data_IF_068004183873
#
_entry.id   IF_068004183873
#
_cell.length_a   1.000
_cell.length_b   1.000
_cell.length_c   1.000
_cell.angle_alpha   90.00
_cell.angle_beta   90.00
_cell.angle_gamma   90.00
#
_symmetry.space_group_name_H-M   'P 1'
#
loop_
_entity.id
_entity.type
_entity.pdbx_description
1 polymer ?
#
# COMPACT_ATOMS: atom_id res chain seq x y z
N UNK A 1 10.60 19.80 45.51
CA UNK A 1 10.26 18.32 45.93
C UNK A 1 11.17 17.17 45.02
N UNK A 2 11.88 16.58 45.42
CA UNK A 2 12.81 16.01 44.95
C UNK A 2 12.65 14.73 44.62
N UNK A 3 11.48 14.31 43.49
CA UNK A 3 10.78 13.22 42.81
C UNK A 3 11.85 11.98 42.90
N UNK A 4 10.99 10.95 43.85
CA UNK A 4 12.39 10.05 44.27
C UNK A 4 12.79 9.31 42.51
N UNK A 5 13.76 8.45 42.64
CA UNK A 5 14.01 7.91 41.38
C UNK A 5 13.18 6.52 41.38
N UNK A 6 12.08 5.99 42.11
CA UNK A 6 11.38 4.74 42.02
C UNK A 6 10.38 5.48 41.96
N UNK A 7 9.45 6.60 41.81
CA UNK A 7 8.64 7.62 41.58
C UNK A 7 8.67 7.36 39.64
N UNK A 8 9.72 7.99 39.15
CA UNK A 8 10.07 8.35 38.05
C UNK A 8 10.24 6.93 37.27
N UNK A 9 10.89 6.00 37.85
CA UNK A 9 10.70 4.72 37.21
C UNK A 9 9.18 3.89 36.79
N UNK A 10 8.62 4.34 38.21
CA UNK A 10 7.26 3.58 38.21
C UNK A 10 6.44 4.33 36.81
N UNK A 11 6.48 6.15 36.64
CA UNK A 11 6.36 6.58 35.85
C UNK A 11 6.12 5.81 34.55
N UNK A 12 7.64 5.71 33.98
CA UNK A 12 8.22 5.05 32.71
C UNK A 12 7.59 3.88 32.32
N UNK A 13 7.59 3.23 33.63
CA UNK A 13 6.79 1.59 33.13
C UNK A 13 5.52 1.92 33.05
N UNK A 14 4.64 2.61 33.75
CA UNK A 14 3.39 2.85 32.93
C UNK A 14 3.10 3.37 31.27
N UNK A 15 4.36 4.35 31.42
CA UNK A 15 3.86 4.56 29.71
C UNK A 15 4.70 3.71 28.86
N UNK A 16 5.34 2.84 29.27
CA UNK A 16 5.53 2.03 28.71
C UNK A 16 4.83 0.55 27.82
N UNK A 17 4.15 1.02 29.15
CA UNK A 17 2.76 -0.37 29.30
C UNK A 17 1.96 -0.24 28.27
N UNK A 18 1.72 1.01 28.19
CA UNK A 18 0.25 1.90 26.87
C UNK A 18 1.01 2.12 25.88
N UNK A 19 2.45 2.09 25.89
CA UNK A 19 2.74 2.43 24.57
C UNK A 19 2.87 1.13 24.26
N UNK A 20 3.09 -0.60 25.21
CA UNK A 20 3.22 -1.72 24.33
C UNK A 20 1.55 -2.08 23.57
N UNK A 21 0.53 -1.53 24.92
CA UNK A 21 -0.46 -2.30 24.54
C UNK A 21 -1.40 -1.65 23.39
N UNK A 22 -0.32 -0.33 22.86
CA UNK A 22 -1.17 0.48 21.35
C UNK A 22 -0.49 -0.36 20.68
N UNK A 23 1.10 -0.46 20.95
CA UNK A 23 1.43 -1.52 19.17
C UNK A 23 1.03 -2.77 19.27
N UNK A 24 0.52 -3.44 20.12
CA UNK A 24 -0.59 -4.80 20.34
C UNK A 24 -1.69 -4.26 19.20
N UNK A 25 -2.10 -3.67 19.80
CA UNK A 25 -3.68 -3.04 18.74
C UNK A 25 -3.20 -2.41 17.67
N UNK A 26 -1.98 -1.84 17.25
CA UNK A 26 -1.84 -1.49 15.75
C UNK A 26 -1.21 -2.83 15.23
N UNK A 27 -0.80 -3.51 15.50
CA UNK A 27 -0.62 -4.97 15.00
C UNK A 27 -2.14 -5.94 14.66
N UNK A 28 -2.67 -5.64 14.92
CA UNK A 28 -4.26 -6.79 15.23
C UNK A 28 -4.82 -6.17 14.08
N UNK A 29 -5.14 -4.26 13.84
CA UNK A 29 -5.30 -3.89 12.40
C UNK A 29 -4.65 -4.08 10.87
N UNK A 30 -2.94 -3.71 11.57
CA UNK A 30 -2.52 -4.45 10.41
C UNK A 30 -2.00 -5.71 9.48
N UNK A 31 -2.27 -6.58 10.39
CA UNK A 31 -2.81 -8.33 10.24
C UNK A 31 -3.91 -8.19 9.42
N UNK A 32 -4.92 -7.34 9.73
CA UNK A 32 -6.60 -8.09 9.28
C UNK A 32 -6.21 -6.87 7.92
N UNK A 33 -5.75 -5.54 7.46
CA UNK A 33 -5.09 -5.45 6.59
C UNK A 33 -4.13 -5.95 5.35
N UNK A 34 -3.01 -6.39 5.70
CA UNK A 34 -2.56 -7.26 5.43
C UNK A 34 -3.44 -8.33 4.48
N UNK A 35 -4.54 -8.81 5.50
CA UNK A 35 -4.99 -10.47 5.00
C UNK A 35 -6.14 -10.12 3.76
N UNK A 36 -6.95 -8.81 4.00
CA UNK A 36 -7.08 -8.50 2.84
C UNK A 36 -6.66 -7.67 1.26
N UNK A 37 -4.64 -7.29 2.00
CA UNK A 37 -4.41 -7.02 0.46
C UNK A 37 -4.18 -9.03 0.09
N UNK A 38 -4.05 -9.64 1.02
CA UNK A 38 -3.54 -10.68 0.12
C UNK A 38 -4.41 -11.43 -0.80
N UNK A 39 -6.03 -11.05 -0.27
CA UNK A 39 -7.30 -11.61 -0.87
C UNK A 39 -6.84 -10.29 -2.03
N UNK A 40 -6.82 -9.26 -2.26
CA UNK A 40 -6.65 -8.54 -3.61
C UNK A 40 -5.66 -9.19 -4.60
N UNK A 41 -4.45 -9.45 -3.91
CA UNK A 41 -3.30 -9.97 -4.77
C UNK A 41 -3.93 -10.91 -5.03
N UNK A 42 -4.68 -12.34 -4.62
CA UNK A 42 -4.91 -13.06 -5.16
C UNK A 42 -5.99 -13.12 -6.32
N UNK A 43 -7.33 -12.52 -6.04
CA UNK A 43 -8.04 -11.86 -6.73
C UNK A 43 -7.56 -11.45 -8.18
N UNK A 44 -5.92 -10.59 -8.26
CA UNK A 44 -5.44 -10.13 -9.43
C UNK A 44 -4.45 -11.09 -10.06
N UNK A 45 -4.02 -12.42 -9.49
CA UNK A 45 -3.27 -13.03 -10.14
C UNK A 45 -3.37 -14.02 -11.30
N UNK A 46 -5.23 -14.09 -11.27
CA UNK A 46 -5.40 -14.51 -12.94
C UNK A 46 -4.96 -14.08 -14.23
N UNK A 47 -4.38 -12.38 -13.96
CA UNK A 47 -4.16 -11.82 -15.15
C UNK A 47 -2.77 -12.06 -16.15
N UNK A 48 -2.41 -13.49 -15.36
CA UNK A 48 -1.14 -13.81 -15.36
C UNK A 48 -1.51 -15.39 -15.90
N UNK A 49 -2.68 -15.62 -16.35
CA UNK A 49 -3.04 -17.15 -17.11
C UNK A 49 -3.50 -16.34 -18.34
N UNK A 50 -2.72 -17.13 -19.89
CA UNK A 50 -2.89 -16.97 -20.93
C UNK A 50 -4.71 -17.14 -21.31
N UNK A 51 -5.45 -17.89 -21.09
CA UNK A 51 -6.60 -18.13 -21.45
C UNK A 51 -7.65 -17.35 -20.46
N UNK A 52 -7.32 -16.13 -19.36
CA UNK A 52 -7.94 -15.43 -18.76
C UNK A 52 -7.75 -14.03 -19.46
N UNK A 53 -6.66 -13.44 -20.17
CA UNK A 53 -6.01 -12.17 -20.64
C UNK A 53 -7.47 -11.26 -20.87
N UNK A 54 -8.28 -11.72 -21.47
CA UNK A 54 -9.69 -10.71 -21.74
C UNK A 54 -10.28 -10.47 -20.54
N UNK A 55 -10.30 -11.20 -19.52
CA UNK A 55 -11.04 -11.21 -18.20
C UNK A 55 -10.58 -9.83 -17.29
N UNK A 56 -9.26 -8.83 -17.71
CA UNK A 56 -8.70 -8.54 -16.77
C UNK A 56 -9.46 -6.90 -16.15
N UNK A 57 -10.89 -6.98 -16.98
CA UNK A 57 -11.36 -5.65 -15.84
C UNK A 57 -12.27 -6.32 -15.11
N UNK A 58 -12.75 -7.17 -15.02
CA UNK A 58 -13.59 -8.42 -13.94
C UNK A 58 -12.54 -8.55 -12.95
N UNK A 59 -11.49 -9.31 -12.99
CA UNK A 59 -10.87 -9.24 -12.13
C UNK A 59 -10.40 -7.51 -10.85
N UNK A 60 -9.56 -6.31 -11.80
CA UNK A 60 -10.34 -5.26 -11.32
C UNK A 60 -11.27 -4.92 -10.87
N UNK A 61 -12.06 -5.17 -11.09
CA UNK A 61 -13.76 -4.75 -10.74
C UNK A 61 -13.99 -5.77 -8.98
N UNK A 62 -13.64 -6.66 -8.83
CA UNK A 62 -13.61 -7.61 -8.26
C UNK A 62 -12.25 -7.37 -7.12
N UNK A 63 -11.20 -6.70 -7.36
CA UNK A 63 -10.02 -5.74 -6.49
C UNK A 63 -10.54 -5.14 -5.83
N UNK A 64 -11.01 -4.09 -6.61
CA UNK A 64 -11.68 -2.25 -6.43
C UNK A 64 -13.19 -3.00 -5.27
N UNK A 65 -13.57 -3.87 -5.48
CA UNK A 65 -15.02 -3.94 -4.79
C UNK A 65 -14.83 -4.44 -3.11
N UNK A 66 -13.15 -5.02 -3.25
CA UNK A 66 -12.48 -5.11 -1.53
C UNK A 66 -11.90 -3.65 -0.83
N UNK A 67 -11.78 -2.46 -1.70
CA UNK A 67 -11.25 -1.42 -1.20
C UNK A 67 -11.79 -0.74 -0.25
N UNK A 68 -13.41 -1.16 0.13
CA UNK A 68 -13.85 -0.38 1.28
C UNK A 68 -13.03 -0.78 2.56
N UNK A 69 -12.84 -2.15 2.62
CA UNK A 69 -12.21 -3.02 3.82
C UNK A 69 -10.76 -2.30 4.18
N UNK A 70 -10.27 -2.06 3.25
CA UNK A 70 -9.00 -1.06 3.16
C UNK A 70 -8.62 0.06 3.88
N UNK A 71 -10.34 1.29 2.77
CA UNK A 71 -10.43 1.90 3.82
C UNK A 71 -10.83 1.75 5.35
N UNK A 72 -11.64 0.76 5.55
CA UNK A 72 -12.52 0.59 6.90
C UNK A 72 -10.81 0.33 7.91
N UNK A 73 -10.22 -0.46 7.88
CA UNK A 73 -8.10 -0.76 8.21
C UNK A 73 -8.08 0.85 8.55
N UNK A 74 -7.92 1.52 7.43
CA UNK A 74 -6.85 2.76 7.42
C UNK A 74 -7.58 3.53 8.88
N UNK A 75 -8.86 3.69 8.50
CA UNK A 75 -9.72 4.63 9.69
C UNK A 75 -9.45 4.10 10.50
N UNK A 76 -9.83 2.79 10.94
CA UNK A 76 -9.43 2.06 12.76
C UNK A 76 -7.73 2.22 12.97
N UNK A 77 -6.88 2.18 11.98
CA UNK A 77 -5.76 2.77 12.17
C UNK A 77 -5.51 3.92 12.48
N UNK A 78 -6.09 5.11 12.05
CA UNK A 78 -5.93 6.50 12.10
C UNK A 78 -6.57 7.00 13.55
N UNK A 79 -7.61 5.90 14.28
CA UNK A 79 -8.20 6.22 15.15
C UNK A 79 -7.40 5.96 15.94
N UNK A 80 -6.33 5.26 16.61
CA UNK A 80 -5.73 4.31 17.02
C UNK A 80 -4.80 5.55 17.32
N UNK A 81 -3.88 6.00 16.25
CA UNK A 81 -2.79 6.81 16.00
C UNK A 81 -2.71 8.28 16.48
N UNK A 82 -1.89 8.63 18.01
CA UNK A 82 -2.14 9.79 18.49
C UNK A 82 -1.60 10.90 17.79
N UNK A 83 -2.21 12.24 17.67
CA UNK A 83 -1.08 12.99 16.68
C UNK A 83 0.05 13.24 16.70
N UNK A 84 0.61 13.34 16.14
CA UNK A 84 2.61 13.99 15.78
C UNK A 84 2.71 12.39 15.97
N UNK A 85 2.18 11.53 16.24
CA UNK A 85 2.73 9.95 16.28
C UNK A 85 2.70 9.09 15.25
N UNK A 86 2.39 10.16 14.31
CA UNK A 86 2.70 8.94 13.05
C UNK A 86 3.77 8.13 12.65
N UNK A 87 5.04 8.36 12.49
CA UNK A 87 6.69 8.13 12.57
C UNK A 87 7.19 7.53 13.34
N UNK A 88 6.60 7.44 14.26
CA UNK A 88 6.68 6.60 16.11
C UNK A 88 6.37 5.29 15.85
N UNK A 89 5.00 4.85 15.39
CA UNK A 89 4.58 3.22 14.78
C UNK A 89 4.58 3.25 13.19
N UNK A 90 4.95 4.32 12.12
CA UNK A 90 5.06 3.86 10.90
C UNK A 90 5.21 2.29 10.11
N UNK A 91 6.91 2.43 11.15
CA UNK A 91 7.11 0.89 10.85
C UNK A 91 6.22 -0.40 10.84
N UNK A 92 5.20 -0.31 11.44
CA UNK A 92 4.20 -1.27 11.37
C UNK A 92 3.31 -1.31 10.81
N UNK A 93 2.94 -0.39 10.05
CA UNK A 93 1.92 -0.70 8.68
C UNK A 93 3.07 -0.24 7.23
N UNK A 94 4.13 0.27 7.60
CA UNK A 94 4.93 0.70 6.19
C UNK A 94 4.77 -0.35 5.13
N UNK A 95 5.02 -1.55 5.51
CA UNK A 95 5.51 -3.03 4.36
C UNK A 95 3.75 -2.84 3.33
N UNK A 96 2.87 -2.86 4.32
CA UNK A 96 1.49 -3.20 4.24
C UNK A 96 0.96 -2.05 3.33
N UNK A 97 1.50 -0.77 3.51
CA UNK A 97 0.94 0.20 2.78
C UNK A 97 1.49 0.32 1.47
N UNK A 98 2.93 -0.17 1.67
CA UNK A 98 3.64 -0.20 -0.22
C UNK A 98 3.41 -1.43 -1.42
N UNK A 99 2.35 -2.47 -0.44
CA UNK A 99 1.80 -2.67 -0.88
C UNK A 99 0.44 -2.58 -1.33
N UNK A 100 -0.37 -2.03 -0.85
CA UNK A 100 -1.42 -1.32 -0.87
C UNK A 100 -1.18 -0.13 -2.08
N UNK A 101 0.14 0.32 -1.99
CA UNK A 101 -0.03 1.20 -3.34
C UNK A 101 0.38 0.10 -4.26
N UNK A 102 1.39 -0.54 -4.39
CA UNK A 102 1.66 -1.76 -5.71
C UNK A 102 -0.01 -2.01 -6.47
N UNK A 103 -0.96 -2.41 -5.10
CA UNK A 103 -2.14 -2.87 -5.34
C UNK A 103 -2.86 -2.31 -6.65
N UNK A 104 -3.01 -0.79 -5.69
CA UNK A 104 -3.82 0.42 -6.37
C UNK A 104 -3.00 0.64 -8.03
N UNK A 105 -1.41 1.14 -8.30
CA UNK A 105 -1.46 1.11 -9.23
C UNK A 105 -1.18 0.04 -10.36
N UNK A 106 -1.05 -1.26 -10.21
CA UNK A 106 -1.46 -2.20 -10.57
C UNK A 106 -2.72 -2.52 -11.28
N UNK A 107 -4.05 -2.13 -10.72
CA UNK A 107 -5.40 -1.75 -11.02
C UNK A 107 -5.27 -0.57 -12.47
N UNK A 108 -4.38 0.81 -11.39
CA UNK A 108 -4.76 1.82 -12.61
C UNK A 108 -4.22 1.61 -13.74
N UNK A 109 -2.97 0.93 -13.78
CA UNK A 109 -2.26 0.84 -15.19
C UNK A 109 -3.11 -0.33 -15.74
N UNK A 110 -3.91 -1.37 -15.32
CA UNK A 110 -4.42 -2.42 -16.10
C UNK A 110 -5.79 -2.06 -16.64
N UNK A 111 -6.12 -0.83 -16.20
CA UNK A 111 -7.28 -0.17 -16.68
C UNK A 111 -7.26 0.67 -17.63
N UNK A 112 -6.13 1.34 -17.10
CA UNK A 112 -5.69 3.15 -17.81
C UNK A 112 -4.64 3.25 -18.88
N UNK A 113 -3.54 1.99 -18.12
CA UNK A 113 -2.14 2.00 -18.67
C UNK A 113 -1.24 3.32 -18.74
N UNK A 114 -1.48 3.78 -17.12
CA UNK A 114 -0.75 4.80 -16.62
C UNK A 114 -0.38 5.02 -15.37
N UNK A 115 0.30 5.82 -14.48
CA UNK A 115 0.84 5.77 -13.51
C UNK A 115 -0.14 6.77 -12.87
N UNK A 116 -0.85 5.49 -11.50
CA UNK A 116 -1.66 6.13 -10.49
C UNK A 116 -0.97 7.39 -9.60
N UNK A 117 -1.58 8.54 -9.64
CA UNK A 117 -0.72 9.75 -8.70
C UNK A 117 -0.75 9.11 -7.44
N UNK A 118 -0.36 10.18 -6.38
CA UNK A 118 -0.12 9.50 -4.95
C UNK A 118 -1.73 10.39 -3.90
N UNK A 119 -2.13 11.38 -4.47
CA UNK A 119 -3.44 11.83 -4.66
C UNK A 119 -4.47 10.68 -4.96
N UNK A 120 -4.89 10.24 -5.62
CA UNK A 120 -5.44 9.28 -6.74
C UNK A 120 -5.51 8.10 -5.21
N UNK A 121 -4.18 7.39 -4.72
CA UNK A 121 -3.58 6.42 -3.51
C UNK A 121 -4.62 6.80 -2.37
N UNK A 122 -4.29 7.79 -2.29
CA UNK A 122 -4.88 8.79 -0.92
C UNK A 122 -6.24 8.74 -1.00
N UNK A 123 -7.13 9.21 -2.26
CA UNK A 123 -8.57 8.45 -2.10
C UNK A 123 -8.98 7.22 -2.06
N UNK A 124 -8.41 6.82 -2.79
CA UNK A 124 -8.66 4.70 -2.64
C UNK A 124 -8.68 4.33 -1.64
N UNK A 125 -8.03 4.80 -0.07
CA UNK A 125 -7.74 4.27 0.68
C UNK A 125 -8.32 5.26 1.84
N UNK A 126 -8.64 6.07 1.33
CA UNK A 126 -9.15 7.04 2.09
C UNK A 126 -8.25 7.62 3.32
N UNK A 127 -7.51 7.94 3.00
CA UNK A 127 -6.47 8.39 4.15
C UNK A 127 -5.88 10.05 3.24
N UNK A 128 -4.81 10.62 3.74
CA UNK A 128 -4.71 12.33 3.48
C UNK A 128 -3.53 12.16 2.92
N UNK A 129 -3.09 13.40 1.77
CA UNK A 129 -1.91 13.39 0.82
C UNK A 129 -0.73 14.56 1.83
N UNK A 130 -1.47 14.82 2.55
CA UNK A 130 -0.48 15.85 3.15
C UNK A 130 -0.45 15.20 4.73
N UNK A 131 0.69 15.37 5.57
CA UNK A 131 0.87 15.06 7.16
C UNK A 131 0.06 16.21 7.91
N UNK A 132 0.15 17.78 7.42
CA UNK A 132 -0.55 18.35 8.40
C UNK A 132 -2.49 18.13 8.52
N UNK A 133 -2.84 17.06 7.33
CA UNK A 133 -4.64 17.10 7.37
C UNK A 133 -4.61 15.55 7.99
N UNK A 134 -4.01 15.04 8.62
CA UNK A 134 -3.53 13.97 9.47
C UNK A 134 -2.98 12.90 9.00
N UNK A 135 -3.46 11.40 9.31
CA UNK A 135 -2.99 9.88 8.95
C UNK A 135 -2.70 10.40 7.06
N UNK A 136 -1.40 10.05 6.98
CA UNK A 136 -1.37 10.39 5.36
C UNK A 136 -0.61 9.25 4.72
N UNK A 137 -0.41 9.10 3.08
CA UNK A 137 0.36 8.37 2.59
C UNK A 137 2.10 9.14 2.39
N UNK A 138 2.52 8.67 2.86
CA UNK A 138 4.15 8.83 2.66
C UNK A 138 4.67 8.76 1.64
N UNK A 139 5.67 10.07 1.03
CA UNK A 139 6.32 9.73 0.12
C UNK A 139 7.09 8.46 -0.58
N UNK A 140 8.05 7.93 0.50
CA UNK A 140 8.48 6.95 0.09
C UNK A 140 7.88 5.67 0.25
N UNK A 141 7.21 4.91 0.68
CA UNK A 141 6.17 4.28 0.39
C UNK A 141 4.90 4.06 -0.82
N UNK A 142 4.59 5.29 -0.97
CA UNK A 142 4.68 5.45 -2.49
C UNK A 142 5.38 4.96 -3.35
N UNK A 143 6.23 5.77 -3.13
CA UNK A 143 7.62 5.45 -4.38
C UNK A 143 8.01 4.02 -4.39
N UNK A 144 8.73 3.45 -2.84
CA UNK A 144 8.65 2.01 -2.82
C UNK A 144 7.53 1.02 -3.44
N UNK A 145 5.90 1.45 -3.09
CA UNK A 145 4.84 0.92 -4.14
C UNK A 145 5.03 0.43 -5.52
N UNK A 146 5.29 2.03 -6.34
CA UNK A 146 5.47 2.01 -7.76
C UNK A 146 7.02 1.09 -7.88
N UNK A 147 7.92 0.65 -7.45
CA UNK A 147 8.93 0.41 -7.49
C UNK A 147 8.37 -1.60 -7.66
N UNK A 148 7.30 -1.73 -6.76
CA UNK A 148 6.93 -3.10 -6.70
C UNK A 148 6.45 -3.53 -8.24
N UNK A 149 5.61 -2.68 -8.73
CA UNK A 149 4.46 -2.74 -10.02
C UNK A 149 5.70 -2.65 -10.71
N UNK A 150 6.80 -2.74 -10.68
CA UNK A 150 8.12 -2.61 -12.55
C UNK A 150 8.21 -4.36 -12.00
N UNK A 151 8.00 -5.26 -11.29
CA UNK A 151 8.61 -6.74 -11.21
C UNK A 151 7.35 -7.25 -11.43
N UNK A 152 6.37 -6.96 -11.31
CA UNK A 152 4.96 -7.54 -11.98
C UNK A 152 4.64 -7.17 -13.32
N UNK A 153 4.76 -6.01 -13.61
CA UNK A 153 4.65 -5.51 -15.12
C UNK A 153 5.85 -6.58 -16.08
N UNK A 154 6.73 -6.64 -15.38
CA UNK A 154 7.98 -7.76 -16.17
C UNK A 154 7.70 -8.97 -16.48
N UNK A 155 6.87 -9.56 -15.18
CA UNK A 155 6.10 -11.33 -15.62
C UNK A 155 4.85 -10.88 -16.12
N UNK A 156 4.23 -9.68 -15.96
CA UNK A 156 3.08 -9.94 -16.80
C UNK A 156 3.44 -9.67 -18.65
N UNK A 157 4.29 -8.92 -18.95
CA UNK A 157 4.65 -8.78 -20.21
C UNK A 157 5.58 -10.58 -20.91
N UNK A 158 5.94 -10.87 -19.86
CA UNK A 158 6.57 -12.60 -20.39
C UNK A 158 5.39 -13.35 -20.60
N UNK A 159 4.38 -13.35 -19.79
CA UNK A 159 2.95 -13.90 -19.86
C UNK A 159 2.05 -13.50 -21.02
N UNK A 160 2.39 -12.82 -21.25
CA UNK A 160 1.24 -11.99 -22.54
C UNK A 160 2.17 -12.21 -24.17
N UNK A 161 3.32 -12.64 -23.71
CA UNK A 161 4.10 -13.19 -25.01
C UNK A 161 3.89 -14.83 -25.26
N UNK A 162 3.65 -15.81 -24.22
CA UNK A 162 2.76 -16.75 -24.19
C UNK A 162 1.76 -16.40 -24.15
N UNK A 163 0.67 -15.76 -24.47
CA UNK A 163 -0.30 -15.61 -24.55
C UNK A 163 -0.53 -15.48 -26.36
N UNK A 164 0.53 -14.80 -26.81
CA UNK A 164 0.24 -14.70 -27.64
C UNK A 164 -0.11 -13.06 -27.69
N UNK A 165 -0.04 -12.20 -27.01
CA UNK A 165 -0.15 -11.01 -26.96
C UNK A 165 1.35 -10.36 -27.10
N UNK A 166 1.74 -10.03 -28.05
CA UNK A 166 3.24 -9.34 -28.86
C UNK A 166 3.02 -7.42 -28.76
N UNK A 167 1.78 -7.15 -28.15
CA UNK A 167 1.46 -5.90 -28.29
C UNK A 167 1.66 -5.40 -26.63
N UNK A 168 1.34 -5.75 -25.63
CA UNK A 168 1.66 -5.82 -24.41
C UNK A 168 2.88 -5.19 -23.66
N UNK A 169 3.96 -6.78 -24.26
CA UNK A 169 5.18 -6.23 -23.81
C UNK A 169 5.69 -4.91 -24.12
N UNK A 170 5.47 -4.38 -25.43
CA UNK A 170 6.05 -2.81 -25.73
C UNK A 170 5.77 -1.90 -25.13
N UNK A 171 4.46 -1.85 -24.64
CA UNK A 171 3.21 -0.79 -23.95
C UNK A 171 4.06 -0.63 -22.53
N UNK A 172 4.13 -2.39 -22.03
CA UNK A 172 5.26 -2.35 -20.23
C UNK A 172 6.40 -1.58 -20.59
N UNK A 173 7.38 -1.64 -21.93
CA UNK A 173 8.37 -1.89 -21.95
C UNK A 173 8.75 0.42 -22.20
N UNK A 174 7.94 0.92 -22.53
CA UNK A 174 7.63 2.47 -22.72
C UNK A 174 7.03 3.11 -21.32
N UNK A 175 6.42 2.08 -20.47
CA UNK A 175 5.50 3.01 -19.64
C UNK A 175 6.71 2.72 -18.45
N UNK A 176 7.20 1.85 -18.54
CA UNK A 176 8.61 1.20 -17.46
C UNK A 176 9.53 2.34 -17.73
N UNK A 177 10.34 2.42 -18.95
CA UNK A 177 10.97 3.92 -19.34
C UNK A 177 10.59 5.04 -19.13
N UNK A 178 9.19 5.87 -18.82
CA UNK A 178 8.89 6.37 -18.10
C UNK A 178 8.75 6.50 -17.00
N UNK A 179 8.76 5.66 -15.99
CA UNK A 179 9.07 5.51 -14.65
C UNK A 179 10.59 5.46 -14.08
N UNK A 180 11.33 4.58 -15.13
CA UNK A 180 12.90 4.73 -14.95
C UNK A 180 13.01 6.34 -15.14
N UNK A 181 12.98 7.46 -15.76
CA UNK A 181 12.92 8.53 -16.21
C UNK A 181 12.70 9.40 -15.16
N UNK A 182 11.50 9.04 -14.61
CA UNK A 182 10.59 10.11 -13.40
C UNK A 182 11.85 9.54 -12.01
N UNK A 183 12.02 8.47 -11.86
CA UNK A 183 13.08 7.97 -10.67
C UNK A 183 14.47 8.81 -10.87
N UNK A 184 15.35 9.13 -12.35
CA UNK A 184 16.28 9.45 -12.46
C UNK A 184 16.44 10.90 -12.01
N UNK A 185 15.02 11.65 -11.95
CA UNK A 185 15.10 13.01 -12.00
C UNK A 185 14.94 13.51 -10.19
N UNK A 186 14.39 12.20 -9.16
CA UNK A 186 14.39 12.49 -7.60
C UNK A 186 15.92 12.45 -7.33
#
# INVERSE_FOLDING_TARGET
MTTSASEILSHFQEYLNAEHDLREEIRIVVRDLEQTVREIQTSLQPIHQPAQTANYLSFCENALSMFHKIQEHYKQLSSKIPLNQYYRFNDHWRFVTQRVVYMCALIIYLKEERLVSREEVADMIGVQVNREDGFHIDLDDYLMGILNLTNELSRLAMNAVTAGDYSRPLRISQFIGELDAGFREL
#
